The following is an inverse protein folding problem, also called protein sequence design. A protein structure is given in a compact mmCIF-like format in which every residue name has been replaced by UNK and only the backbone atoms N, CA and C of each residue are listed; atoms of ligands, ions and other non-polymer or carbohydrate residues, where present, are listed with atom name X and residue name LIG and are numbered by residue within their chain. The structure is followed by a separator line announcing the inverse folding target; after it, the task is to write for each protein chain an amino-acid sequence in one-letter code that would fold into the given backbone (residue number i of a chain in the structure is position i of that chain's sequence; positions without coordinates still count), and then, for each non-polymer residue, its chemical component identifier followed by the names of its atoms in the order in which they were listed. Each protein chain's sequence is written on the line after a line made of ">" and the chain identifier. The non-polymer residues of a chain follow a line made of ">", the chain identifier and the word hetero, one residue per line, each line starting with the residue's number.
data_IF_512798048053
#
_entry.id   IF_512798048053
#
_cell.length_a   1.000
_cell.length_b   1.000
_cell.length_c   1.000
_cell.angle_alpha   90.00
_cell.angle_beta   90.00
_cell.angle_gamma   90.00
#
_symmetry.space_group_name_H-M   'P 1'
#
loop_
_entity.id
_entity.type
_entity.pdbx_description
1 polymer ?
#
# COMPACT_ATOMS: atom_id res chain seq x y z
N UNK A 1 -1.03 16.10 5.79
CA UNK A 1 -1.84 15.34 5.88
C UNK A 1 -2.12 15.01 7.26
N UNK A 2 -3.61 15.55 7.92
CA UNK A 2 -3.70 15.38 9.03
C UNK A 2 -4.38 13.93 9.19
N UNK A 3 -3.60 12.89 10.41
CA UNK A 3 -4.10 11.42 10.79
C UNK A 3 -5.69 11.62 11.38
N UNK A 4 -6.29 10.47 10.93
CA UNK A 4 -7.27 10.56 11.84
C UNK A 4 -7.07 10.41 12.88
N UNK A 5 -8.22 10.88 13.90
CA UNK A 5 -7.94 11.44 15.69
C UNK A 5 -7.53 9.79 16.34
N UNK A 6 -8.22 9.11 15.63
CA UNK A 6 -8.37 7.87 16.44
C UNK A 6 -7.48 6.76 15.83
N UNK A 7 -6.40 7.33 15.04
CA UNK A 7 -5.69 6.23 14.07
C UNK A 7 -4.47 5.22 14.99
N UNK A 8 -4.60 4.36 14.14
CA UNK A 8 -3.54 3.45 14.69
C UNK A 8 -2.63 3.11 13.69
N UNK A 9 -1.21 2.81 14.30
CA UNK A 9 -0.28 2.59 12.63
C UNK A 9 -0.31 1.17 12.66
N UNK A 10 -0.04 1.49 10.78
CA UNK A 10 -0.47 0.12 10.00
C UNK A 10 0.74 -0.68 10.09
N UNK A 11 0.45 -2.04 10.71
CA UNK A 11 1.22 -3.20 11.06
C UNK A 11 1.94 -3.63 10.11
N UNK A 12 0.59 -4.44 9.08
CA UNK A 12 0.62 -5.34 8.41
C UNK A 12 -0.11 -4.70 7.63
N UNK A 13 0.28 -5.13 6.10
CA UNK A 13 -0.19 -5.24 4.59
C UNK A 13 0.03 -6.28 3.40
N UNK A 14 -0.57 -6.64 2.62
CA UNK A 14 -0.61 -7.21 1.91
C UNK A 14 -0.05 -6.74 0.56
N UNK A 15 0.56 -7.37 0.42
CA UNK A 15 1.81 -6.89 -1.06
C UNK A 15 0.92 -8.22 -2.37
N UNK A 16 0.81 -7.69 -3.27
CA UNK A 16 0.97 -8.60 -4.67
C UNK A 16 1.23 -7.41 -5.94
N UNK A 17 1.72 -8.15 -7.11
CA UNK A 17 2.40 -8.24 -8.23
C UNK A 17 1.88 -8.60 -9.42
N UNK A 18 1.53 -7.97 -10.46
CA UNK A 18 0.26 -8.36 -11.61
C UNK A 18 1.33 -9.06 -12.62
N UNK A 19 2.40 -10.38 -11.96
CA UNK A 19 2.86 -11.40 -12.51
C UNK A 19 2.45 -12.85 -12.40
N UNK A 20 2.27 -13.63 -13.59
CA UNK A 20 1.86 -14.81 -13.04
C UNK A 20 2.54 -15.84 -12.50
N UNK A 21 2.14 -16.42 -11.16
CA UNK A 21 2.86 -17.19 -10.15
C UNK A 21 3.07 -16.29 -9.22
N UNK A 22 2.98 -15.02 -9.57
CA UNK A 22 3.39 -14.40 -7.79
C UNK A 22 2.07 -14.29 -6.91
N UNK A 23 3.13 -14.79 -5.65
CA UNK A 23 2.18 -15.20 -4.46
C UNK A 23 1.93 -13.88 -3.86
N UNK A 24 0.83 -13.33 -3.10
CA UNK A 24 0.44 -12.59 -1.95
C UNK A 24 1.51 -12.66 -1.20
N UNK A 25 2.34 -11.58 -0.57
CA UNK A 25 3.20 -11.41 0.55
C UNK A 25 2.80 -10.67 1.28
N UNK A 26 2.76 -11.28 2.90
CA UNK A 26 2.54 -10.41 4.00
C UNK A 26 4.03 -9.39 4.80
N UNK A 27 3.21 -8.66 4.83
CA UNK A 27 4.43 -7.78 5.07
C UNK A 27 4.38 -6.73 5.99
N UNK A 28 5.42 -6.02 6.53
CA UNK A 28 5.57 -4.68 7.45
C UNK A 28 5.49 -3.40 6.81
N UNK A 29 4.65 -2.54 6.37
CA UNK A 29 4.46 -1.32 5.54
C UNK A 29 6.05 -0.64 5.04
N UNK A 30 6.86 -0.59 6.26
CA UNK A 30 8.47 0.09 6.57
C UNK A 30 9.08 -0.71 5.67
N UNK A 31 8.59 -2.21 5.24
CA UNK A 31 9.77 -3.14 4.79
C UNK A 31 9.29 -3.25 2.48
N UNK A 32 8.22 -2.47 2.96
CA UNK A 32 7.87 -1.84 1.40
C UNK A 32 8.30 -0.60 0.86
N UNK A 33 9.63 -0.30 0.70
CA UNK A 33 9.87 0.81 0.10
C UNK A 33 10.08 2.17 1.41
N UNK A 34 10.18 3.18 0.72
CA UNK A 34 10.62 4.37 1.70
C UNK A 34 9.33 4.99 2.69
N UNK A 35 9.47 6.45 3.04
CA UNK A 35 8.96 6.89 3.77
C UNK A 35 7.89 7.49 3.68
N UNK A 36 7.53 7.48 2.17
CA UNK A 36 6.12 7.70 1.51
C UNK A 36 6.11 6.62 1.21
N UNK A 37 6.33 5.32 1.51
CA UNK A 37 5.30 4.29 0.96
C UNK A 37 4.50 3.48 2.48
N UNK A 38 5.48 4.04 3.19
CA UNK A 38 4.94 3.63 4.94
C UNK A 38 3.67 4.74 5.20
N UNK A 39 3.83 6.30 4.73
CA UNK A 39 2.87 7.28 4.54
C UNK A 39 1.79 6.80 4.17
N UNK A 40 1.84 6.56 2.48
CA UNK A 40 0.71 5.83 1.79
C UNK A 40 -0.54 5.00 2.40
N UNK A 41 0.40 3.83 2.77
CA UNK A 41 -0.49 2.72 3.56
C UNK A 41 -1.08 3.17 4.48
N UNK A 42 -0.22 3.87 5.93
CA UNK A 42 -1.12 4.61 6.98
C UNK A 42 -2.15 5.45 6.58
N UNK A 43 -2.37 6.64 5.77
CA UNK A 43 -3.53 7.01 5.46
C UNK A 43 -4.41 6.11 4.55
N UNK A 44 -4.44 4.88 4.00
CA UNK A 44 -5.02 4.21 3.36
C UNK A 44 -6.10 3.45 4.55
N UNK A 45 -4.86 3.09 5.71
CA UNK A 45 -5.65 2.48 6.85
C UNK A 45 -6.08 3.54 7.68
N UNK A 46 -5.85 4.35 7.60
CA UNK A 46 -6.85 5.82 8.70
C UNK A 46 -8.04 5.81 7.54
N UNK A 47 -8.45 5.96 6.04
CA UNK A 47 -9.29 6.25 5.45
C UNK A 47 -9.88 5.22 4.50
N UNK A 48 -10.21 4.55 4.56
CA UNK A 48 -10.53 3.28 3.73
C UNK A 48 -10.93 3.52 2.81
N UNK A 49 -11.93 4.36 2.36
CA UNK A 49 -12.37 4.77 0.86
C UNK A 49 -11.17 5.70 0.25
N UNK A 50 -10.37 5.16 0.55
CA UNK A 50 -8.81 6.49 -0.20
C UNK A 50 -7.90 4.99 -0.71
N UNK A 51 -7.64 5.87 -2.02
CA UNK A 51 -6.64 5.03 -2.70
C UNK A 51 -5.23 6.42 -2.76
N UNK A 52 -4.35 5.55 -2.52
CA UNK A 52 -2.92 6.44 -2.74
C UNK A 52 -1.83 5.66 -3.61
N UNK A 53 -2.07 6.19 -4.73
CA UNK A 53 -0.30 5.72 -5.78
C UNK A 53 0.79 6.75 -5.32
N UNK A 54 1.73 5.57 -4.92
CA UNK A 54 3.24 6.17 -4.48
C UNK A 54 4.46 6.11 -6.21
N UNK A 55 4.71 6.35 -6.83
CA UNK A 55 5.83 5.96 -7.78
C UNK A 55 6.82 6.15 -6.99
N UNK A 56 7.70 5.05 -6.95
CA UNK A 56 8.84 5.16 -6.48
C UNK A 56 10.31 5.51 -7.15
N UNK A 57 11.45 6.26 -6.61
CA UNK A 57 12.80 6.42 -6.96
C UNK A 57 12.81 5.33 -8.32
N UNK A 58 13.25 3.61 -7.91
CA UNK A 58 12.98 2.62 -8.40
C UNK A 58 12.53 2.17 -9.56
N UNK A 59 11.87 3.22 -10.24
CA UNK A 59 10.77 3.00 -11.53
C UNK A 59 9.05 2.24 -11.02
N UNK A 60 9.23 1.82 -10.02
CA UNK A 60 8.09 1.22 -9.39
C UNK A 60 7.18 2.14 -9.02
N UNK A 61 5.22 1.67 -9.34
CA UNK A 61 4.18 2.24 -8.87
C UNK A 61 3.90 1.41 -7.92
N UNK A 62 3.40 1.99 -6.39
CA UNK A 62 2.66 1.38 -6.00
C UNK A 62 1.28 1.81 -5.59
N UNK A 63 -0.45 0.97 -5.79
CA UNK A 63 -1.43 1.53 -5.37
C UNK A 63 -1.38 0.54 -4.27
N UNK A 64 -2.19 1.61 -3.11
CA UNK A 64 -2.12 1.20 -1.97
C UNK A 64 -4.04 1.06 -1.87
N UNK A 65 -4.65 0.50 -1.71
CA UNK A 65 -6.20 0.23 -1.54
C UNK A 65 -6.59 -0.52 -0.22
N UNK A 66 -7.82 -0.34 0.89
CA UNK A 66 -8.30 -0.78 1.92
C UNK A 66 -8.40 -2.34 1.04
N UNK A 67 -8.38 -3.46 1.87
CA UNK A 67 -9.03 -4.78 1.36
C UNK A 67 -10.45 -4.90 2.70
N UNK A 68 -11.20 -4.84 2.42
CA UNK A 68 -12.87 -5.27 3.62
C UNK A 68 -12.43 -6.92 3.77
N UNK A 69 -11.84 -7.87 2.37
CA UNK A 69 -12.09 -9.30 2.26
C UNK A 69 -10.81 -9.87 3.51
N UNK A 70 -9.34 -9.09 3.54
CA UNK A 70 -8.22 -9.01 3.85
C UNK A 70 -8.01 -8.14 5.48
N UNK A 71 -9.13 -7.44 5.50
CA UNK A 71 -9.40 -6.34 6.79
C UNK A 71 -7.87 -5.79 7.17
N UNK A 72 -7.27 -5.33 6.03
CA UNK A 72 -5.82 -4.82 5.65
C UNK A 72 -5.75 -4.12 4.63
N UNK A 73 -4.48 -3.08 4.59
CA UNK A 73 -4.18 -2.52 3.35
C UNK A 73 -3.77 -3.51 2.74
N UNK A 74 -4.28 -3.56 1.34
CA UNK A 74 -3.33 -3.67 -0.39
C UNK A 74 -2.86 -3.12 -1.02
N UNK A 75 -1.26 -3.80 -1.06
CA UNK A 75 -0.73 -2.50 -2.11
C UNK A 75 -0.51 -3.61 -2.96
N UNK A 76 -0.39 -2.72 -4.29
CA UNK A 76 -0.57 -3.49 -5.61
C UNK A 76 0.89 -2.69 -6.45
N UNK A 77 1.94 -3.83 -6.52
CA UNK A 77 3.13 -2.51 -7.36
C UNK A 77 2.67 -3.60 -8.62
N UNK A 78 3.34 -2.15 -9.38
CA UNK A 78 3.35 -1.90 -11.25
C UNK A 78 4.50 -1.76 -11.93
N UNK A 79 4.42 -2.39 -12.52
CA UNK A 79 5.98 -1.81 -12.98
C UNK A 79 6.01 -0.90 -14.33
N UNK A 80 4.69 -0.85 -14.97
CA UNK A 80 4.33 0.42 -16.09
C UNK A 80 2.93 0.55 -16.01
N UNK A 81 2.57 1.56 -15.60
CA UNK A 81 1.52 2.62 -15.58
C UNK A 81 0.95 3.08 -17.03
N UNK A 82 -0.35 2.14 -17.71
CA UNK A 82 -0.50 3.10 -19.22
C UNK A 82 -1.72 3.43 -18.68
N UNK A 83 -2.15 5.45 -19.20
CA UNK A 83 -2.41 6.25 -18.97
C UNK A 83 -3.20 6.68 -20.42
#
# INVERSE_FOLDING_TARGET
>A
MTRAASSTPVEMMTLTEPVVGSEPRQLHPAQNGGTRHLAAAQFVHDQHDAIALVASMDGFFTVFAWSEDLQQVHAHRIDVLLL
#
